data_IF_946060677059
#
_entry.id   IF_946060677059
#
_cell.length_a   1.000
_cell.length_b   1.000
_cell.length_c   1.000
_cell.angle_alpha   90.00
_cell.angle_beta   90.00
_cell.angle_gamma   90.00
#
_symmetry.space_group_name_H-M   'P 1'
#
loop_
_entity.id
_entity.type
_entity.pdbx_description
1 polymer ?
#
# COMPACT_ATOMS: atom_id res chain seq x y z
N UNK A 1 -4.71 -39.45 -5.13
CA UNK A 1 -4.78 -38.50 -3.82
C UNK A 1 -4.39 -37.47 -3.92
N UNK A 2 -5.00 -36.48 -4.16
CA UNK A 2 -4.78 -35.14 -3.77
C UNK A 2 -4.20 -34.86 -2.63
N UNK A 3 -3.43 -33.67 -3.09
CA UNK A 3 -2.50 -32.99 -1.82
C UNK A 3 -3.43 -32.04 -1.39
N UNK A 4 -3.50 -32.22 -0.28
CA UNK A 4 -4.22 -30.71 0.78
C UNK A 4 -3.51 -29.76 0.70
N UNK A 5 -2.31 -29.00 -0.08
CA UNK A 5 -1.60 -27.88 -0.29
C UNK A 5 -2.26 -26.86 -1.01
N UNK A 6 -2.44 -25.61 -0.48
CA UNK A 6 -2.64 -25.02 -1.21
C UNK A 6 -1.70 -24.27 -2.38
N UNK A 7 -2.32 -23.91 -3.65
CA UNK A 7 -1.14 -23.03 -4.78
C UNK A 7 -0.79 -21.94 -3.94
N UNK A 8 0.58 -21.63 -3.74
CA UNK A 8 1.50 -20.80 -3.22
C UNK A 8 2.55 -19.99 -4.52
N UNK A 9 1.99 -20.28 -5.35
CA UNK A 9 2.80 -19.52 -6.85
C UNK A 9 2.36 -18.24 -6.86
N UNK A 10 1.54 -17.85 -6.13
CA UNK A 10 0.91 -16.04 -6.25
C UNK A 10 2.42 -15.38 -5.03
N UNK A 11 3.04 -16.02 -4.38
CA UNK A 11 3.47 -15.43 -3.44
C UNK A 11 4.65 -15.33 -4.34
N UNK A 12 5.94 -14.38 -4.24
CA UNK A 12 6.93 -14.07 -4.70
C UNK A 12 7.78 -14.93 -3.97
N UNK A 13 9.43 -16.06 -4.42
CA UNK A 13 9.77 -16.47 -3.66
C UNK A 13 10.99 -15.85 -2.85
N UNK A 14 11.09 -14.44 -3.06
CA UNK A 14 12.14 -13.48 -2.09
C UNK A 14 11.58 -12.17 -1.77
N UNK A 15 12.22 -11.71 -0.58
CA UNK A 15 11.40 -10.41 0.32
C UNK A 15 11.99 -9.10 -0.76
N UNK A 16 12.16 -9.33 -2.04
CA UNK A 16 13.06 -8.07 -2.49
C UNK A 16 11.32 -6.64 -3.06
N UNK A 17 10.99 -6.85 -3.35
CA UNK A 17 9.32 -6.22 -3.16
C UNK A 17 8.93 -5.29 -2.39
N UNK A 18 8.97 -6.19 -1.07
CA UNK A 18 9.05 -5.51 0.40
C UNK A 18 9.97 -4.89 0.96
N UNK A 19 11.27 -5.31 0.69
CA UNK A 19 12.44 -4.53 1.11
C UNK A 19 12.48 -3.27 0.16
N UNK A 20 12.67 -3.07 -0.71
CA UNK A 20 12.45 -1.81 -1.74
C UNK A 20 11.14 -1.12 -1.06
N UNK A 21 10.23 -1.62 -1.22
CA UNK A 21 8.51 -0.96 -0.23
C UNK A 21 9.42 -0.20 1.02
N UNK A 22 9.98 -0.75 2.20
CA UNK A 22 10.55 -0.73 3.18
C UNK A 22 11.22 0.40 3.11
N UNK A 23 12.49 0.69 1.92
CA UNK A 23 13.30 1.26 1.74
C UNK A 23 12.84 2.88 1.50
N UNK A 24 11.70 2.64 0.90
CA UNK A 24 11.32 3.93 -0.01
C UNK A 24 10.38 4.57 1.28
N UNK A 25 9.64 3.67 2.23
CA UNK A 25 9.15 4.24 3.34
C UNK A 25 9.77 4.47 4.63
N UNK A 26 11.24 4.29 4.25
CA UNK A 26 12.25 4.98 5.70
C UNK A 26 12.82 6.45 4.83
N UNK A 27 12.31 6.80 3.79
CA UNK A 27 13.35 7.55 2.87
C UNK A 27 11.77 8.80 2.82
N UNK A 28 10.51 8.51 2.96
CA UNK A 28 9.77 9.15 3.34
C UNK A 28 9.34 9.68 4.86
N UNK A 29 10.03 8.72 5.93
CA UNK A 29 9.51 8.73 7.45
C UNK A 29 10.54 9.95 7.71
N UNK A 30 12.03 9.79 7.10
CA UNK A 30 13.59 10.86 7.69
C UNK A 30 13.63 11.76 6.72
N UNK A 31 13.92 11.87 5.70
CA UNK A 31 14.32 12.29 4.79
C UNK A 31 13.23 13.43 3.73
N UNK A 32 12.04 13.32 3.88
CA UNK A 32 11.31 13.96 2.88
C UNK A 32 10.13 14.72 3.49
N UNK A 33 9.93 14.38 4.62
CA UNK A 33 8.65 14.69 5.60
C UNK A 33 9.43 14.84 7.18
N UNK A 34 9.81 15.72 7.47
CA UNK A 34 10.30 15.77 9.66
C UNK A 34 8.84 15.92 10.11
N UNK A 35 8.62 14.51 10.73
CA UNK A 35 7.76 14.72 11.62
C UNK A 35 6.19 13.44 10.78
N UNK A 36 6.03 12.79 9.82
CA UNK A 36 4.94 12.45 9.95
C UNK A 36 5.03 11.83 10.60
N UNK A 37 3.50 11.39 10.62
CA UNK A 37 2.84 10.13 12.20
C UNK A 37 2.61 8.79 11.65
N UNK A 38 3.34 7.69 12.05
CA UNK A 38 3.11 6.30 11.94
C UNK A 38 1.84 6.00 11.28
N UNK A 39 0.50 6.46 11.56
CA UNK A 39 -0.95 6.21 10.70
C UNK A 39 -1.00 7.04 9.14
N UNK A 40 -0.40 7.73 9.34
CA UNK A 40 -0.39 8.99 7.74
C UNK A 40 0.42 8.60 7.00
N UNK A 41 1.67 7.69 7.68
CA UNK A 41 3.20 7.18 6.73
C UNK A 41 2.72 5.93 6.20
N UNK A 42 1.54 4.99 6.97
CA UNK A 42 0.98 3.77 6.59
C UNK A 42 0.22 4.06 5.67
N UNK A 43 -1.28 5.15 5.92
CA UNK A 43 -2.11 5.58 4.95
C UNK A 43 -1.34 6.07 3.09
N UNK A 44 0.04 6.51 3.36
CA UNK A 44 0.41 7.09 2.39
C UNK A 44 1.16 6.03 1.45
N UNK A 45 1.63 5.28 2.30
CA UNK A 45 2.30 4.26 1.46
C UNK A 45 1.54 3.34 1.11
N UNK A 46 -0.08 2.72 1.59
CA UNK A 46 -0.74 1.67 1.09
C UNK A 46 -0.95 2.29 -0.10
N UNK A 47 -1.81 3.39 -0.26
CA UNK A 47 -2.22 4.24 -1.74
C UNK A 47 -0.87 4.02 -2.79
N UNK A 48 0.25 4.34 -2.07
CA UNK A 48 1.26 4.79 -3.33
C UNK A 48 1.68 3.22 -3.88
N UNK A 49 1.55 2.44 -3.09
CA UNK A 49 1.68 0.82 -2.96
C UNK A 49 0.68 0.11 -4.34
N UNK A 50 -0.59 0.63 -3.82
CA UNK A 50 -1.83 0.63 -4.83
C UNK A 50 -2.24 1.68 -5.86
N UNK A 51 -1.50 1.87 -6.59
CA UNK A 51 -1.54 3.29 -7.29
C UNK A 51 -2.31 3.01 -8.39
N UNK A 52 -2.03 1.21 -8.62
CA UNK A 52 -2.87 1.14 -10.12
C UNK A 52 -4.38 0.90 -9.47
N UNK A 53 -4.69 0.66 -8.32
CA UNK A 53 -6.11 0.06 -8.48
C UNK A 53 -6.87 1.23 -7.50
N UNK A 54 -6.72 2.41 -7.74
CA UNK A 54 -7.83 3.63 -7.70
C UNK A 54 -6.96 4.65 -8.22
N UNK A 55 -8.18 5.83 -8.84
CA UNK A 55 -7.41 6.78 -9.97
C UNK A 55 -8.80 7.79 -9.12
N UNK A 56 -8.33 9.31 -9.76
CA UNK A 56 -9.42 10.66 -9.34
C UNK A 56 -10.93 9.79 -9.69
N UNK A 57 -11.10 9.07 -10.24
CA UNK A 57 -12.81 8.67 -10.49
C UNK A 57 -13.45 7.77 -9.17
N UNK A 58 -12.29 7.12 -8.36
CA UNK A 58 -12.67 6.29 -7.31
C UNK A 58 -12.43 7.45 -5.70
N UNK A 59 -11.53 8.24 -6.00
CA UNK A 59 -11.22 9.25 -4.88
C UNK A 59 -12.65 10.49 -5.26
N UNK A 60 -13.43 10.91 -6.18
CA UNK A 60 -14.56 11.87 -6.50
C UNK A 60 -16.08 10.91 -5.77
N UNK A 61 -15.60 9.49 -5.94
CA UNK A 61 -16.83 8.72 -5.62
C UNK A 61 -16.62 8.37 -4.02
N UNK A 62 -15.50 8.21 -3.49
CA UNK A 62 -15.79 8.38 -2.11
C UNK A 62 -15.79 9.56 -1.39
N UNK A 63 -15.75 10.79 -2.03
CA UNK A 63 -15.37 11.63 -1.40
C UNK A 63 -17.09 12.24 -1.07
N UNK A 64 -17.59 12.11 -2.54
CA UNK A 64 -19.10 12.06 -2.31
C UNK A 64 -20.00 11.14 -1.37
N UNK A 65 -19.52 10.04 -1.26
CA UNK A 65 -20.13 9.25 -0.33
C UNK A 65 -19.82 9.63 1.44
N UNK A 66 -18.37 10.09 1.74
CA UNK A 66 -18.19 10.98 2.94
C UNK A 66 -18.90 12.00 3.10
N UNK A 67 -19.26 12.88 2.24
CA UNK A 67 -19.58 14.35 2.04
C UNK A 67 -21.53 14.18 1.92
N UNK A 68 -21.63 13.58 2.16
CA UNK A 68 -23.03 12.82 2.06
C UNK A 68 -23.89 12.54 3.59
N UNK A 69 -22.86 11.98 4.37
CA UNK A 69 -22.81 11.90 5.87
C UNK A 69 -23.07 12.96 6.56
#
# INVERSE_FOLDING_TARGET
KRSHYVDVAYIPPTSNECERFFSAAKLVLSDLRKSISPTKLEMLMCLQYNRELWDVSTIEQVRARIGAN
#
